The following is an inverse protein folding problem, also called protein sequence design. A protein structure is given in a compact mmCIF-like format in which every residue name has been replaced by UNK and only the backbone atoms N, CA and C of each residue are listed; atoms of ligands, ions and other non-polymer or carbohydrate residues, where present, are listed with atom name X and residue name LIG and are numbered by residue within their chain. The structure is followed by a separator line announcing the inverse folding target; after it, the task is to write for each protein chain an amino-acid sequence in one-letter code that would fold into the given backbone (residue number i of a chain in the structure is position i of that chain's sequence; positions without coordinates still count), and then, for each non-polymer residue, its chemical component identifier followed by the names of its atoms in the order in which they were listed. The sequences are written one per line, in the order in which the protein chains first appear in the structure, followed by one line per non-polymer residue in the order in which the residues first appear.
data_IF_456151953754
#
_entry.id   IF_456151953754
#
_cell.length_a   1.000
_cell.length_b   1.000
_cell.length_c   1.000
_cell.angle_alpha   90.00
_cell.angle_beta   90.00
_cell.angle_gamma   90.00
#
_symmetry.space_group_name_H-M   'P 1'
#
loop_
_entity.id
_entity.type
_entity.pdbx_description
1 polymer ?
#
# COMPACT_ATOMS: atom_id res chain seq x y z
N UNK A 1 8.65 10.68 -4.43
CA UNK A 1 8.72 9.73 -3.03
C UNK A 1 10.21 8.96 -3.43
N UNK A 2 10.78 9.30 -1.69
CA UNK A 2 12.15 8.63 -1.91
C UNK A 2 12.30 7.54 -2.06
N UNK A 3 13.97 7.52 -2.01
CA UNK A 3 14.75 6.60 -2.46
C UNK A 3 14.45 5.54 -1.41
N UNK A 4 14.54 4.07 -1.48
CA UNK A 4 14.50 2.79 -0.87
C UNK A 4 16.02 2.98 0.36
N UNK A 5 16.76 3.48 0.01
CA UNK A 5 17.65 3.72 1.39
C UNK A 5 16.79 4.54 2.53
N UNK A 6 16.34 5.31 1.95
CA UNK A 6 15.84 6.29 2.65
C UNK A 6 14.65 6.13 3.34
N UNK A 7 13.94 5.41 2.49
CA UNK A 7 12.73 4.93 3.14
C UNK A 7 12.92 3.50 4.21
N UNK A 8 14.27 3.04 4.13
CA UNK A 8 14.96 2.04 5.25
C UNK A 8 15.24 2.98 6.70
N UNK A 9 15.77 3.73 6.50
CA UNK A 9 16.41 4.38 7.27
C UNK A 9 15.44 5.02 8.15
N UNK A 10 13.95 5.94 7.32
CA UNK A 10 13.45 5.96 8.18
C UNK A 10 12.40 4.58 9.55
N UNK A 11 12.44 3.58 8.57
CA UNK A 11 11.78 2.42 9.05
C UNK A 11 12.79 1.74 10.56
N UNK A 12 14.26 2.10 10.34
CA UNK A 12 14.76 2.27 11.42
C UNK A 12 15.06 2.86 12.09
N UNK A 13 14.65 3.98 11.88
CA UNK A 13 14.03 5.23 13.30
C UNK A 13 13.22 4.84 13.82
N UNK A 14 11.63 4.54 12.77
CA UNK A 14 10.85 4.01 14.10
C UNK A 14 10.99 2.65 14.28
N UNK A 15 12.01 1.87 14.17
CA UNK A 15 12.09 0.79 15.35
C UNK A 15 12.96 1.42 16.73
N UNK A 16 13.85 2.50 16.19
CA UNK A 16 14.88 2.96 17.37
C UNK A 16 13.72 3.63 18.31
N UNK A 17 12.67 4.42 18.06
CA UNK A 17 12.02 4.97 19.10
C UNK A 17 10.45 4.20 19.18
N UNK A 18 10.59 3.04 18.79
CA UNK A 18 9.22 2.21 19.16
C UNK A 18 9.45 1.32 20.40
N UNK A 19 8.73 1.94 21.46
CA UNK A 19 8.70 1.51 22.85
C UNK A 19 8.96 -0.47 22.66
N UNK A 20 9.60 -1.26 23.77
CA UNK A 20 9.25 -2.62 24.11
C UNK A 20 7.82 -2.83 23.50
N UNK A 21 7.53 -3.53 22.84
CA UNK A 21 5.98 -4.33 22.53
C UNK A 21 4.77 -3.29 22.03
N UNK A 22 5.50 -1.97 21.81
CA UNK A 22 5.24 -1.23 20.78
C UNK A 22 4.51 -1.91 19.40
N UNK A 23 3.66 -1.52 19.00
CA UNK A 23 3.36 -1.70 17.47
C UNK A 23 3.09 -0.44 16.22
N UNK A 24 3.12 -0.55 15.48
CA UNK A 24 3.68 0.54 14.19
C UNK A 24 2.17 0.02 13.26
N UNK A 25 1.15 0.93 13.09
CA UNK A 25 0.18 1.03 12.13
C UNK A 25 0.70 1.28 10.78
N UNK A 26 0.78 0.87 9.32
CA UNK A 26 1.70 1.24 8.24
C UNK A 26 0.72 0.56 7.58
N UNK A 27 0.18 1.73 6.80
CA UNK A 27 -0.57 1.62 5.28
C UNK A 27 0.63 2.47 4.07
N UNK A 28 0.38 1.25 3.43
CA UNK A 28 1.12 1.90 2.16
C UNK A 28 0.90 1.89 1.01
N UNK A 29 0.79 2.73 -0.03
CA UNK A 29 -0.09 2.58 -1.38
C UNK A 29 0.69 1.30 -2.47
N UNK A 30 -0.46 0.53 -3.18
CA UNK A 30 0.09 -0.09 -3.79
C UNK A 30 0.43 -0.10 -5.36
N UNK A 31 1.39 -0.89 -5.33
CA UNK A 31 1.84 -0.74 -6.59
C UNK A 31 0.87 -1.11 -7.93
N UNK A 32 0.07 -2.08 -7.48
CA UNK A 32 -0.81 -2.57 -8.31
C UNK A 32 -1.98 -1.48 -8.63
N UNK A 33 -2.22 -1.20 -7.58
CA UNK A 33 -3.70 -0.09 -7.60
C UNK A 33 -3.89 0.10 -9.17
N UNK A 34 -5.29 0.09 -9.62
CA UNK A 34 -6.00 0.03 -10.97
C UNK A 34 -5.88 1.59 -11.40
N UNK A 35 -6.51 2.66 -10.05
CA UNK A 35 -6.83 3.92 -10.04
C UNK A 35 -6.39 4.65 -8.83
N UNK A 36 -4.78 5.14 -9.46
CA UNK A 36 -4.58 6.48 -8.57
C UNK A 36 -5.39 7.58 -8.22
N UNK A 37 -5.71 7.39 -7.19
CA UNK A 37 -7.11 8.71 -6.55
C UNK A 37 -6.58 10.07 -6.54
N UNK A 38 -5.44 10.30 -7.12
CA UNK A 38 -4.55 11.88 -7.36
C UNK A 38 -5.05 11.93 -8.71
N UNK A 39 -4.87 10.89 -9.41
CA UNK A 39 -5.04 11.31 -10.82
C UNK A 39 -6.18 11.00 -11.74
N UNK A 40 -6.70 9.80 -11.14
CA UNK A 40 -7.66 9.16 -11.45
C UNK A 40 -8.18 8.71 -12.98
N UNK A 41 -6.87 8.62 -13.17
CA UNK A 41 -6.52 7.39 -13.85
C UNK A 41 -6.06 5.68 -13.60
N UNK A 42 -6.60 4.92 -14.93
CA UNK A 42 -6.53 3.71 -14.57
C UNK A 42 -4.86 3.01 -14.99
N UNK A 43 -4.72 1.99 -14.32
CA UNK A 43 -3.30 1.17 -14.61
C UNK A 43 -1.80 2.27 -14.55
N UNK A 44 -1.99 3.38 -14.09
CA UNK A 44 -0.90 4.54 -14.22
C UNK A 44 0.54 4.11 -13.48
N UNK A 45 0.42 3.01 -12.49
CA UNK A 45 1.70 2.17 -11.67
C UNK A 45 1.98 1.02 -12.44
N UNK A 46 0.78 0.58 -13.42
CA UNK A 46 1.55 -1.05 -14.21
C UNK A 46 2.39 -0.15 -15.43
N UNK A 47 2.05 0.77 -16.25
CA UNK A 47 3.13 1.60 -16.80
C UNK A 47 4.58 2.03 -16.42
N UNK A 48 5.84 0.89 -17.70
CA UNK A 48 6.83 1.74 -17.79
C UNK A 48 7.11 3.27 -17.33
N UNK A 49 8.16 3.81 -16.75
CA UNK A 49 7.96 5.01 -15.86
C UNK A 49 7.96 6.09 -17.77
N UNK A 50 8.64 6.16 -18.93
CA UNK A 50 8.47 6.55 -19.90
C UNK A 50 6.55 6.64 -20.24
N UNK A 51 6.20 5.34 -20.16
CA UNK A 51 4.66 5.18 -20.71
C UNK A 51 3.39 5.48 -20.24
N UNK A 52 3.98 5.84 -18.59
CA UNK A 52 2.85 6.71 -17.14
C UNK A 52 3.00 7.92 -17.40
N UNK A 53 4.19 8.68 -17.72
CA UNK A 53 4.67 10.00 -18.18
C UNK A 53 3.93 10.86 -19.28
N UNK A 54 3.68 9.63 -20.14
CA UNK A 54 3.26 10.42 -21.13
C UNK A 54 1.94 10.67 -21.60
N UNK A 55 1.26 9.16 -20.71
CA UNK A 55 0.20 9.07 -20.37
C UNK A 55 -0.56 9.98 -19.22
N UNK A 56 0.38 10.58 -18.52
CA UNK A 56 -0.30 11.81 -17.37
C UNK A 56 -0.20 12.82 -18.31
N UNK A 57 1.14 13.40 -18.86
CA UNK A 57 0.34 14.57 -20.06
C UNK A 57 -0.24 14.52 -21.28
N UNK A 58 -0.59 13.32 -21.91
CA UNK A 58 -1.50 13.22 -23.28
C UNK A 58 -3.11 13.44 -22.05
N UNK A 59 -3.18 12.97 -20.91
CA UNK A 59 -4.59 13.54 -20.13
C UNK A 59 -4.42 14.82 -19.26
N UNK A 60 -3.60 16.02 -19.37
CA UNK A 60 -3.09 16.91 -19.36
C UNK A 60 -3.87 17.18 -17.51
N UNK A 61 -3.01 16.37 -16.52
CA UNK A 61 -3.65 15.88 -15.30
C UNK A 61 -1.84 16.11 -14.23
N UNK A 62 -1.02 16.58 -14.91
CA UNK A 62 -0.14 16.88 -14.66
C UNK A 62 1.16 16.90 -15.21
N UNK A 63 2.47 17.26 -15.11
CA UNK A 63 3.34 17.42 -15.47
C UNK A 63 4.69 16.44 -15.61
N UNK A 64 4.93 16.00 -14.13
CA UNK A 64 5.99 14.69 -13.64
C UNK A 64 4.71 13.61 -13.08
N UNK A 65 5.41 12.65 -12.82
CA UNK A 65 5.26 11.12 -12.26
C UNK A 65 6.34 11.09 -11.53
N UNK A 66 6.20 11.17 -10.35
CA UNK A 66 6.82 11.35 -9.26
C UNK A 66 6.42 9.98 -8.03
N UNK A 67 5.73 9.16 -8.30
CA UNK A 67 4.81 8.19 -6.98
C UNK A 67 5.88 7.06 -7.65
N UNK A 68 6.20 6.26 -6.73
CA UNK A 68 6.78 4.88 -6.75
C UNK A 68 5.91 4.43 -5.86
N UNK A 69 4.99 3.74 -5.59
CA UNK A 69 4.79 3.36 -4.86
C UNK A 69 4.85 1.83 -4.95
N UNK A 70 5.21 1.09 -3.73
CA UNK A 70 6.28 -0.28 -3.61
C UNK A 70 5.79 -1.83 -4.00
N UNK A 71 5.85 -2.61 -4.40
CA UNK A 71 5.33 -3.62 -4.57
C UNK A 71 5.31 -4.17 -3.21
N UNK A 72 4.17 -4.96 -2.89
CA UNK A 72 4.42 -6.27 -1.82
C UNK A 72 5.97 -6.70 -1.03
N UNK A 73 6.69 -7.25 -1.92
CA UNK A 73 7.99 -8.00 -2.13
C UNK A 73 8.80 -6.84 -1.47
N UNK A 74 8.79 -5.92 -1.83
CA UNK A 74 9.65 -4.62 -2.08
C UNK A 74 8.96 -4.32 -0.53
N UNK A 75 8.12 -3.61 0.35
CA UNK A 75 7.87 -3.40 1.33
C UNK A 75 8.23 -4.34 2.57
N UNK A 76 8.15 -5.81 2.35
CA UNK A 76 8.31 -6.86 3.03
C UNK A 76 9.76 -6.74 3.22
N UNK A 77 10.53 -6.72 2.29
CA UNK A 77 11.78 -6.39 2.50
C UNK A 77 12.77 -5.42 3.15
N UNK A 78 11.77 -4.61 3.13
CA UNK A 78 12.55 -3.30 3.93
C UNK A 78 11.96 -3.78 5.20
N UNK A 79 11.10 -4.11 5.64
CA UNK A 79 10.24 -4.63 7.09
C UNK A 79 11.68 -5.80 7.55
N UNK A 80 11.88 -6.47 6.55
CA UNK A 80 12.74 -7.88 7.35
C UNK A 80 14.10 -7.12 7.88
N UNK A 81 14.63 -5.99 6.99
CA UNK A 81 16.13 -4.89 6.76
C UNK A 81 15.66 -4.35 8.35
N UNK A 82 15.05 -4.07 8.30
CA UNK A 82 14.43 -3.08 9.76
C UNK A 82 14.20 -3.53 11.12
N UNK A 83 14.59 -5.04 11.23
CA UNK A 83 14.36 -5.85 12.38
C UNK A 83 12.50 -6.44 12.36
N UNK A 84 11.77 -5.84 12.19
CA UNK A 84 10.20 -5.75 12.08
C UNK A 84 9.36 -7.18 11.46
N UNK A 85 8.64 -7.47 12.56
CA UNK A 85 7.71 -8.89 12.21
C UNK A 85 6.55 -8.03 11.84
N UNK A 86 6.29 -8.68 10.48
CA UNK A 86 4.86 -7.89 9.98
C UNK A 86 3.67 -8.62 9.77
N UNK A 87 2.40 -8.48 10.07
CA UNK A 87 1.13 -9.11 10.01
C UNK A 87 0.18 -7.65 9.07
N UNK A 88 -0.29 -8.16 8.24
CA UNK A 88 -1.32 -7.54 6.58
C UNK A 88 -2.58 -7.95 8.08
N UNK A 89 -3.03 -7.26 7.55
CA UNK A 89 -4.28 -6.31 7.72
C UNK A 89 -4.90 -5.79 7.06
N UNK A 90 -4.68 -5.75 5.41
CA UNK A 90 -5.13 -4.89 4.12
C UNK A 90 -6.90 -5.64 4.22
N UNK A 91 -7.09 -7.44 4.11
CA UNK A 91 -8.39 -7.51 3.93
C UNK A 91 -8.71 -7.62 5.50
N UNK A 92 -8.62 -7.31 6.54
CA UNK A 92 -9.10 -7.61 7.83
C UNK A 92 -9.85 -6.28 7.66
N UNK A 93 -8.85 -5.08 7.12
CA UNK A 93 -9.76 -3.62 7.27
C UNK A 93 -11.08 -3.50 6.39
N UNK A 94 -10.67 -4.17 4.77
CA UNK A 94 -11.79 -3.83 4.05
C UNK A 94 -13.14 -4.73 4.32
N UNK A 95 -12.81 -5.88 5.24
CA UNK A 95 -14.02 -6.46 5.71
C UNK A 95 -14.90 -5.35 6.81
N UNK A 96 -14.04 -4.72 7.73
CA UNK A 96 -14.88 -3.43 8.18
C UNK A 96 -15.25 -2.34 7.59
N UNK A 97 -14.42 -1.88 6.59
CA UNK A 97 -15.20 -0.15 6.74
C UNK A 97 -16.33 -0.21 6.34
N UNK A 98 -16.98 -1.06 5.50
CA UNK A 98 -18.52 -1.33 5.30
C UNK A 98 -19.40 -1.17 6.24
N UNK A 99 -18.74 -1.30 7.83
CA UNK A 99 -19.72 -1.29 8.69
C UNK A 99 -19.45 -0.01 9.75
N UNK A 100 -18.57 0.87 8.88
CA UNK A 100 -17.96 2.27 9.85
C UNK A 100 -18.63 3.43 8.73
N UNK A 101 -18.49 2.92 7.59
CA UNK A 101 -19.23 3.87 6.50
C UNK A 101 -19.83 3.49 5.84
N UNK A 102 -21.04 4.42 5.08
CA UNK A 102 -22.09 4.45 4.08
C UNK A 102 -21.03 3.49 2.62
N UNK A 103 -21.02 2.19 2.42
CA UNK A 103 -20.36 2.36 1.34
C UNK A 103 -21.05 1.87 0.02
N UNK A 104 -20.20 2.33 -1.26
CA UNK A 104 -21.22 1.83 -2.07
C UNK A 104 -21.58 0.28 -2.11
N UNK A 105 -22.82 -0.29 -2.81
CA UNK A 105 -23.21 -1.39 -3.13
C UNK A 105 -22.10 -2.78 -3.46
N UNK A 106 -21.24 -2.10 -4.30
CA UNK A 106 -20.27 -3.46 -4.88
C UNK A 106 -19.15 -3.74 -3.81
N UNK A 107 -18.89 -2.58 -2.78
CA UNK A 107 -18.00 -3.01 -1.72
C UNK A 107 -18.50 -3.85 -0.58
N UNK A 108 -19.77 -3.41 -0.15
CA UNK A 108 -20.48 -4.16 0.12
C UNK A 108 -20.87 -5.94 0.59
N UNK A 109 -20.45 -5.84 -1.03
CA UNK A 109 -20.64 -7.42 -1.78
C UNK A 109 -19.04 -8.07 -1.47
N UNK A 110 -18.30 -7.08 -2.10
CA UNK A 110 -17.00 -7.61 -1.79
C UNK A 110 -16.67 -7.79 -0.79
N UNK A 111 -17.04 -7.43 0.81
CA UNK A 111 -16.90 -7.24 2.06
C UNK A 111 -17.07 -8.80 2.65
N UNK A 112 -18.26 -9.54 1.41
CA UNK A 112 -18.70 -10.48 2.34
C UNK A 112 -17.75 -11.97 1.81
N UNK A 113 -16.57 -11.66 0.79
CA UNK A 113 -16.02 -12.23 -0.21
C UNK A 113 -14.92 -13.41 1.20
N UNK A 114 -15.20 -14.74 0.88
CA UNK A 114 -13.96 -15.22 1.52
C UNK A 114 -12.28 -15.02 0.86
N UNK A 115 -11.31 -14.77 2.19
CA UNK A 115 -10.49 -14.29 1.95
C UNK A 115 -9.15 -14.95 0.78
N UNK A 116 -9.45 -15.95 0.44
CA UNK A 116 -8.65 -16.45 -0.54
C UNK A 116 -9.12 -15.77 -2.11
N UNK A 117 -10.67 -15.54 -1.79
CA UNK A 117 -10.79 -14.98 -3.67
C UNK A 117 -10.37 -13.44 -3.39
N UNK A 118 -10.33 -12.67 -2.11
CA UNK A 118 -9.98 -11.38 -1.92
C UNK A 118 -8.57 -11.10 -2.44
N UNK A 119 -7.63 -12.11 -2.03
CA UNK A 119 -6.60 -12.54 -2.51
C UNK A 119 -6.03 -12.05 -4.00
N UNK A 120 -6.65 -12.41 -4.54
CA UNK A 120 -7.01 -12.65 -6.45
C UNK A 120 -7.31 -11.19 -6.93
N UNK A 121 -7.80 -10.41 -6.08
CA UNK A 121 -8.15 -9.14 -6.29
C UNK A 121 -7.06 -7.93 -5.78
N UNK A 122 -6.12 -8.40 -5.20
CA UNK A 122 -5.19 -7.40 -4.57
C UNK A 122 -4.64 -6.44 -5.60
N UNK A 123 -4.58 -6.45 -6.72
CA UNK A 123 -4.26 -5.07 -7.52
C UNK A 123 -5.92 -4.40 -7.59
N UNK A 124 -6.42 -4.75 -6.95
CA UNK A 124 -7.84 -3.70 -7.17
C UNK A 124 -7.53 -2.92 -5.67
N UNK A 125 -6.90 -2.91 -5.05
CA UNK A 125 -6.91 -2.38 -3.39
C UNK A 125 -5.81 -1.34 -3.41
N UNK A 126 -6.55 0.01 -3.16
CA UNK A 126 -5.35 0.96 -3.25
C UNK A 126 -4.11 1.10 -2.24
N UNK A 127 -4.45 0.80 -1.35
CA UNK A 127 -3.56 0.64 0.12
C UNK A 127 -2.93 -0.64 0.75
N UNK A 128 -2.39 -0.89 0.79
CA UNK A 128 -1.56 -2.26 1.78
C UNK A 128 -1.85 -1.53 3.49
N UNK A 129 -2.66 -2.37 3.91
CA UNK A 129 -2.29 -1.96 5.47
C UNK A 129 -1.15 -3.35 6.39
N UNK A 130 -0.27 -2.93 6.85
CA UNK A 130 0.30 -3.33 7.69
C UNK A 130 0.29 -3.13 9.39
N UNK A 131 0.47 -4.15 9.94
CA UNK A 131 0.85 -3.57 11.58
C UNK A 131 2.30 -4.18 11.90
N UNK A 132 3.08 -3.53 12.37
CA UNK A 132 4.27 -3.90 12.63
C UNK A 132 4.83 -4.01 14.10
N UNK A 133 5.24 -4.93 14.25
CA UNK A 133 6.18 -5.00 15.76
C UNK A 133 7.52 -5.25 15.86
N UNK A 134 8.43 -4.80 17.16
CA UNK A 134 9.46 -5.50 17.04
C UNK A 134 9.85 -7.13 16.90
N UNK A 135 11.19 -7.47 16.38
CA UNK A 135 11.52 -8.37 16.57
C UNK A 135 12.38 -8.52 17.56
N UNK A 136 11.54 -9.33 18.50
CA UNK A 136 12.16 -9.20 20.02
C UNK A 136 13.48 -10.85 19.51
N UNK A 137 14.32 -10.37 19.23
CA UNK A 137 15.22 -11.49 19.55
C UNK A 137 15.64 -12.20 20.73
#
# INVERSE_FOLDING_TARGET
MGDKALQLDHLKEIYRVLKPQGCVYLAVPNKWTLIEPHFRLFFLSWLPHGLAHRYVQAMAKGTIYDCYPPSHSEITGLFKKANFIWQQYTYKALKIIPSLENPHFLVSLAAKLPVPIMMIFYPLIPSMVFLLKKHQN
#
